data_IF_381411390444
#
_entry.id   IF_381411390444
#
_cell.length_a   1.000
_cell.length_b   1.000
_cell.length_c   1.000
_cell.angle_alpha   90.00
_cell.angle_beta   90.00
_cell.angle_gamma   90.00
#
_symmetry.space_group_name_H-M   'P 1'
#
loop_
_entity.id
_entity.type
_entity.pdbx_description
1 polymer ?
#
# COMPACT_ATOMS: atom_id res chain seq x y z
N UNK A 1 -10.91 -10.94 19.17
CA UNK A 1 -10.12 -11.11 17.72
C UNK A 1 -10.11 -12.41 16.90
N UNK A 2 -10.54 -13.06 16.13
CA UNK A 2 -10.62 -13.97 14.91
C UNK A 2 -8.86 -14.00 14.87
N UNK A 3 -8.19 -15.64 14.94
CA UNK A 3 -6.90 -15.51 14.73
C UNK A 3 -6.80 -15.44 12.75
N UNK A 4 -5.70 -15.35 12.22
CA UNK A 4 -5.20 -14.94 11.15
C UNK A 4 -5.55 -16.03 10.44
N UNK A 5 -5.95 -16.88 10.70
CA UNK A 5 -6.20 -18.79 9.92
C UNK A 5 -8.04 -18.56 9.95
N UNK A 6 -8.05 -18.18 10.97
CA UNK A 6 -10.01 -17.79 10.61
C UNK A 6 -10.24 -16.96 9.92
N UNK A 7 -9.45 -16.30 9.62
CA UNK A 7 -9.72 -15.29 8.90
C UNK A 7 -9.50 -15.51 7.29
N UNK A 8 -8.41 -16.43 7.24
CA UNK A 8 -8.02 -17.11 5.70
C UNK A 8 -9.16 -18.14 5.36
N UNK A 9 -9.24 -19.09 6.22
CA UNK A 9 -10.92 -20.13 6.61
C UNK A 9 -12.08 -19.11 5.76
N UNK A 10 -12.04 -18.32 5.84
CA UNK A 10 -13.76 -17.48 6.03
C UNK A 10 -13.34 -16.47 4.48
N UNK A 11 -12.75 -16.39 4.03
CA UNK A 11 -12.23 -16.47 2.87
C UNK A 11 -12.41 -17.23 1.57
N UNK A 12 -11.67 -18.49 1.99
CA UNK A 12 -11.65 -19.05 1.21
C UNK A 12 -13.26 -19.88 1.07
N UNK A 13 -13.79 -20.07 2.10
CA UNK A 13 -15.41 -20.60 2.80
C UNK A 13 -16.18 -19.33 1.75
N UNK A 14 -15.92 -18.17 1.59
CA UNK A 14 -16.53 -17.73 0.37
C UNK A 14 -16.36 -17.10 -0.59
N UNK A 15 -15.83 -17.29 -1.03
CA UNK A 15 -15.00 -16.84 -2.23
C UNK A 15 -14.38 -18.53 -3.08
N UNK A 16 -14.45 -19.74 -2.68
CA UNK A 16 -13.47 -20.70 -3.00
C UNK A 16 -11.97 -20.89 -2.64
N UNK A 17 -11.37 -21.79 -2.93
CA UNK A 17 -10.32 -22.54 -2.15
C UNK A 17 -9.22 -21.17 -3.02
N UNK A 18 -8.80 -21.41 -4.12
CA UNK A 18 -8.16 -20.44 -4.85
C UNK A 18 -8.42 -19.06 -4.92
N UNK A 19 -9.17 -18.17 -5.26
CA UNK A 19 -9.84 -16.70 -5.50
C UNK A 19 -9.36 -16.33 -3.74
N UNK A 20 -10.46 -17.29 -2.53
CA UNK A 20 -10.60 -16.97 -1.15
C UNK A 20 -8.63 -17.36 -0.62
N UNK A 21 -8.18 -17.55 -0.93
CA UNK A 21 -6.90 -17.28 -0.60
C UNK A 21 -5.71 -16.57 -1.31
N UNK A 22 -6.37 -16.37 -2.51
CA UNK A 22 -5.56 -15.33 -3.59
C UNK A 22 -6.19 -14.33 -2.46
N UNK A 23 -7.03 -13.88 -2.22
CA UNK A 23 -7.74 -12.58 -1.83
C UNK A 23 -7.40 -12.17 -0.66
N UNK A 24 -7.09 -13.24 0.36
CA UNK A 24 -6.87 -13.11 1.80
C UNK A 24 -5.25 -12.58 2.49
N UNK A 25 -4.92 -13.55 1.19
CA UNK A 25 -3.46 -13.10 0.92
C UNK A 25 -2.72 -11.37 0.56
N UNK A 26 -3.55 -11.06 -0.60
CA UNK A 26 -3.41 -9.78 -1.04
C UNK A 26 -4.27 -8.80 -0.23
N UNK A 27 -5.66 -9.10 0.43
CA UNK A 27 -5.65 -8.65 1.43
C UNK A 27 -4.92 -7.68 2.79
N UNK A 28 -3.83 -9.10 3.36
CA UNK A 28 -3.03 -8.72 4.66
C UNK A 28 -2.21 -7.88 4.06
N UNK A 29 -1.44 -7.76 2.73
CA UNK A 29 -0.41 -7.50 2.40
C UNK A 29 -1.04 -5.80 2.09
N UNK A 30 -2.01 -5.78 1.83
CA UNK A 30 -2.63 -4.47 1.81
C UNK A 30 -2.72 -3.49 3.08
N UNK A 31 -3.36 -4.47 3.79
CA UNK A 31 -3.43 -4.01 5.46
C UNK A 31 -2.07 -3.38 5.99
N UNK A 32 -1.03 -4.81 5.56
CA UNK A 32 0.15 -4.14 6.38
C UNK A 32 0.79 -2.76 5.17
N UNK A 33 0.46 -2.75 4.18
CA UNK A 33 0.98 -1.48 3.59
C UNK A 33 0.04 0.14 3.80
N UNK A 34 -1.22 -0.42 4.38
CA UNK A 34 -1.78 0.98 4.92
C UNK A 34 -1.35 1.10 6.34
N UNK A 35 -1.19 0.65 7.05
CA UNK A 35 -0.61 0.56 8.55
C UNK A 35 0.78 1.17 8.33
N UNK A 36 1.52 0.89 7.21
CA UNK A 36 2.90 2.04 7.22
C UNK A 36 2.61 3.37 6.85
N UNK A 37 1.93 3.66 5.71
CA UNK A 37 1.20 4.88 5.06
C UNK A 37 0.76 5.33 5.90
N UNK A 38 -0.20 5.19 6.81
CA UNK A 38 -0.58 5.61 8.45
C UNK A 38 0.04 5.83 9.05
N UNK A 39 1.56 5.44 9.29
CA UNK A 39 2.48 5.76 10.19
C UNK A 39 3.05 7.89 9.49
N UNK A 40 3.41 6.92 8.46
CA UNK A 40 4.00 8.30 7.75
C UNK A 40 3.03 9.53 7.52
N UNK A 41 1.72 9.24 7.59
CA UNK A 41 0.55 10.30 7.20
C UNK A 41 0.66 11.13 9.30
N UNK A 42 0.56 10.19 10.60
CA UNK A 42 0.83 10.75 11.76
C UNK A 42 1.82 11.78 12.00
N UNK A 43 2.86 10.97 11.26
CA UNK A 43 4.47 11.88 11.30
C UNK A 43 4.80 13.18 10.73
N UNK A 44 4.08 13.30 9.09
CA UNK A 44 4.28 13.84 8.24
C UNK A 44 3.50 14.67 7.34
N UNK A 45 2.25 14.23 7.51
CA UNK A 45 0.61 15.01 6.99
C UNK A 45 -0.26 15.48 7.64
N UNK A 46 0.18 15.64 9.12
CA UNK A 46 -0.59 15.99 10.19
C UNK A 46 -0.77 18.08 9.85
N UNK A 47 0.53 18.50 10.35
CA UNK A 47 0.73 20.20 9.60
C UNK A 47 2.25 20.22 10.10
N UNK A 48 2.42 21.37 9.47
CA UNK A 48 3.74 21.84 9.53
C UNK A 48 3.90 22.37 11.15
N UNK A 49 3.22 22.48 11.80
CA UNK A 49 4.05 22.75 13.68
C UNK A 49 4.23 21.68 13.29
N UNK A 50 4.12 20.02 13.52
CA UNK A 50 4.06 18.82 13.60
C UNK A 50 5.72 18.27 13.10
N UNK A 51 5.87 18.62 11.92
CA UNK A 51 7.11 18.67 10.87
C UNK A 51 8.05 19.37 11.35
N UNK A 52 7.85 20.35 12.27
CA UNK A 52 8.70 20.92 12.70
C UNK A 52 8.98 20.58 14.10
N UNK A 53 8.73 20.71 15.44
CA UNK A 53 8.75 19.90 16.23
C UNK A 53 9.47 18.50 15.62
N UNK A 54 9.13 17.77 15.05
CA UNK A 54 10.16 16.44 14.62
C UNK A 54 11.39 17.01 14.57
N UNK A 55 11.90 17.69 13.76
CA UNK A 55 12.85 18.22 12.81
C UNK A 55 13.62 18.71 14.19
N UNK A 56 13.10 19.38 14.93
CA UNK A 56 13.67 20.33 16.52
C UNK A 56 14.32 19.45 17.33
N UNK A 57 13.01 18.07 17.89
CA UNK A 57 13.78 16.87 18.56
C UNK A 57 14.65 15.73 17.88
N UNK A 58 14.87 15.12 16.72
CA UNK A 58 15.80 14.21 16.14
C UNK A 58 15.56 14.17 15.11
N UNK A 59 16.33 15.13 14.22
CA UNK A 59 16.21 15.47 12.84
C UNK A 59 16.47 14.56 12.16
N UNK A 60 17.95 14.46 12.00
CA UNK A 60 18.20 12.82 11.72
C UNK A 60 17.55 11.59 11.26
N UNK A 61 17.16 11.40 12.92
CA UNK A 61 16.33 10.04 13.02
C UNK A 61 14.95 10.38 11.93
N UNK A 62 14.15 11.43 12.31
CA UNK A 62 12.77 11.34 11.34
C UNK A 62 13.18 11.47 9.97
N UNK A 63 14.30 12.24 9.71
CA UNK A 63 14.64 12.27 8.12
C UNK A 63 14.88 10.95 7.34
N UNK A 64 15.26 10.09 8.32
CA UNK A 64 15.40 8.46 7.74
C UNK A 64 14.05 7.65 8.04
N UNK A 65 13.14 7.89 8.83
CA UNK A 65 12.00 7.55 8.71
C UNK A 65 10.89 7.83 8.13
N UNK A 66 11.02 9.24 7.76
CA UNK A 66 10.38 9.74 6.45
C UNK A 66 10.82 9.19 4.75
N UNK A 67 11.94 9.14 4.76
CA UNK A 67 12.11 7.97 3.36
C UNK A 67 11.94 6.75 3.12
N UNK A 68 12.48 5.77 4.66
CA UNK A 68 11.95 4.37 4.95
C UNK A 68 10.41 4.08 4.62
N UNK A 69 9.59 4.52 5.34
CA UNK A 69 8.15 4.55 5.15
C UNK A 69 7.88 5.19 4.07
N UNK A 70 8.30 6.19 2.88
CA UNK A 70 8.10 6.97 2.04
C UNK A 70 7.81 5.61 0.84
N UNK A 71 9.29 5.18 1.02
CA UNK A 71 10.08 4.06 0.05
C UNK A 71 9.39 2.58 0.49
N UNK A 72 8.96 2.11 1.57
CA UNK A 72 8.05 1.09 1.95
C UNK A 72 6.78 1.04 1.39
N UNK A 73 6.18 1.96 1.38
CA UNK A 73 4.68 2.33 0.79
C UNK A 73 5.04 2.20 -0.68
N UNK A 74 5.76 3.06 -1.26
CA UNK A 74 6.02 2.82 -2.85
C UNK A 74 6.49 0.96 -3.35
N UNK A 75 7.16 0.72 -2.41
CA UNK A 75 7.27 -0.59 -3.21
C UNK A 75 6.23 -1.69 -3.19
N UNK A 76 5.52 -1.46 -1.59
CA UNK A 76 4.18 -1.93 -1.55
C UNK A 76 3.13 -1.98 -2.60
N UNK A 77 3.01 -1.01 -2.83
CA UNK A 77 2.00 -0.39 -4.08
C UNK A 77 2.47 -0.92 -5.42
N UNK A 78 4.13 -1.03 -5.56
CA UNK A 78 4.90 -1.90 -7.10
C UNK A 78 4.59 -3.61 -6.93
N UNK A 79 4.92 -4.07 -5.63
CA UNK A 79 4.35 -5.01 -5.70
C UNK A 79 2.91 -5.86 -5.66
N UNK A 80 1.99 -5.38 -5.49
CA UNK A 80 0.57 -5.32 -5.13
C UNK A 80 0.13 -5.40 -6.45
N UNK A 81 0.87 -4.84 -7.90
CA UNK A 81 0.44 -4.10 -9.01
C UNK A 81 1.44 -4.81 -10.05
N UNK A 82 2.67 -5.54 -9.38
CA UNK A 82 3.51 -6.45 -10.60
C UNK A 82 2.66 -7.50 -11.38
N UNK A 83 3.49 -7.78 -12.70
CA UNK A 83 3.16 -8.83 -13.12
C UNK A 83 3.09 -10.06 -12.37
N UNK A 84 1.57 -11.08 -12.77
CA UNK A 84 1.55 -12.40 -11.76
C UNK A 84 2.57 -13.40 -12.23
N UNK A 85 3.23 -13.59 -13.08
CA UNK A 85 4.81 -14.10 -13.13
C UNK A 85 5.60 -13.24 -13.51
N UNK A 86 6.79 -13.57 -12.85
CA UNK A 86 8.19 -12.81 -13.10
C UNK A 86 9.09 -13.92 -13.08
N UNK A 87 10.00 -14.01 -13.99
CA UNK A 87 11.36 -14.59 -14.33
C UNK A 87 10.60 -16.30 -13.94
N UNK A 88 9.42 -16.59 -14.25
CA UNK A 88 9.19 -17.87 -14.16
C UNK A 88 8.15 -18.26 -12.63
N UNK A 89 8.33 -17.22 -11.56
CA UNK A 89 8.16 -17.46 -10.43
C UNK A 89 6.29 -16.64 -10.37
N UNK A 90 5.60 -17.15 -9.38
CA UNK A 90 4.01 -16.67 -9.55
C UNK A 90 4.64 -15.59 -8.00
N UNK A 91 3.56 -14.29 -8.41
CA UNK A 91 3.68 -13.29 -7.61
C UNK A 91 2.63 -12.83 -6.57
N UNK A 92 2.49 -12.44 -5.87
CA UNK A 92 1.19 -11.94 -4.89
C UNK A 92 0.57 -10.52 -6.08
N UNK A 93 -0.22 -10.71 -6.63
CA UNK A 93 -0.69 -9.11 -7.20
C UNK A 93 -1.94 -9.38 -7.94
N UNK A 94 -2.58 -8.13 -7.82
CA UNK A 94 -3.90 -8.23 -8.22
C UNK A 94 -3.84 -8.44 -9.56
N UNK A 95 -3.12 -8.43 -10.46
CA UNK A 95 -3.48 -8.68 -11.88
C UNK A 95 -3.14 -10.39 -12.16
N UNK A 96 -3.26 -11.15 -11.03
CA UNK A 96 -4.04 -12.60 -11.33
C UNK A 96 -5.23 -13.15 -10.55
N UNK A 97 -5.83 -12.01 -10.23
CA UNK A 97 -7.44 -12.02 -9.92
C UNK A 97 -8.40 -12.39 -11.11
N UNK A 98 -8.39 -11.96 -12.02
CA UNK A 98 -9.33 -12.22 -13.04
C UNK A 98 -9.17 -13.74 -13.43
N UNK A 99 -8.68 -14.34 -13.79
CA UNK A 99 -8.23 -15.52 -13.97
C UNK A 99 -8.55 -16.33 -12.67
N UNK A 100 -9.09 -16.21 -11.64
CA UNK A 100 -9.42 -16.91 -10.38
C UNK A 100 -11.27 -16.30 -10.38
N UNK A 101 -11.57 -15.35 -11.00
CA UNK A 101 -13.10 -15.10 -11.21
C UNK A 101 -14.07 -15.71 -11.85
N UNK A 102 -14.94 -16.53 -11.32
CA UNK A 102 -15.81 -17.11 -12.92
C UNK A 102 -17.31 -16.30 -12.95
N UNK A 103 -17.86 -15.39 -12.77
CA UNK A 103 -18.74 -14.65 -12.59
C UNK A 103 -18.05 -13.89 -13.79
N UNK A 104 -18.60 -13.69 -15.11
CA UNK A 104 -18.23 -12.58 -16.06
C UNK A 104 -18.26 -11.12 -15.93
N UNK A 105 -19.25 -11.25 -15.10
CA UNK A 105 -19.89 -9.34 -14.97
C UNK A 105 -18.68 -8.85 -13.68
N UNK A 106 -18.45 -10.03 -12.75
CA UNK A 106 -17.35 -9.55 -11.75
C UNK A 106 -16.19 -9.39 -12.25
N UNK A 107 -15.66 -10.48 -13.38
CA UNK A 107 -14.17 -10.62 -13.94
C UNK A 107 -14.27 -9.25 -14.59
N UNK A 108 -15.17 -8.54 -15.53
CA UNK A 108 -15.18 -7.10 -15.88
C UNK A 108 -14.95 -5.95 -15.10
N UNK A 109 -15.49 -6.11 -14.28
CA UNK A 109 -15.40 -5.09 -13.06
C UNK A 109 -13.83 -5.12 -12.39
N UNK A 110 -13.57 -6.63 -12.41
CA UNK A 110 -12.45 -6.41 -11.46
C UNK A 110 -11.07 -6.40 -12.39
N UNK A 111 -11.22 -6.33 -14.01
CA UNK A 111 -10.19 -6.29 -14.48
C UNK A 111 -10.44 -4.57 -15.28
N UNK A 112 -11.33 -3.57 -15.03
CA UNK A 112 -11.36 -2.66 -15.57
C UNK A 112 -10.56 -1.80 -14.33
N UNK A 113 -11.15 -2.24 -13.20
CA UNK A 113 -10.56 -1.50 -11.94
C UNK A 113 -9.17 -1.93 -11.70
N UNK A 114 -8.36 -3.15 -12.21
CA UNK A 114 -7.11 -3.22 -12.04
C UNK A 114 -6.23 -2.96 -13.11
N UNK A 115 -6.86 -2.31 -14.51
CA UNK A 115 -6.33 -1.66 -14.98
C UNK A 115 -6.07 0.44 -14.66
N UNK A 116 -6.99 0.54 -14.08
CA UNK A 116 -7.32 1.67 -13.58
C UNK A 116 -5.81 1.56 -12.37
N UNK A 117 -6.14 0.79 -11.35
CA UNK A 117 -4.69 0.57 -10.43
C UNK A 117 -3.61 0.80 -10.91
N UNK A 118 -3.04 -0.01 -12.07
CA UNK A 118 -1.85 -0.46 -12.76
C UNK A 118 -1.42 1.26 -13.35
N UNK A 119 -2.50 2.26 -13.39
CA UNK A 119 -2.41 3.02 -14.42
C UNK A 119 -1.53 4.16 -12.96
N UNK A 120 -2.33 4.36 -12.23
CA UNK A 120 -2.08 5.04 -10.84
C UNK A 120 -0.40 4.45 -10.35
N UNK A 121 -0.71 3.06 -10.43
CA UNK A 121 0.56 2.79 -9.58
C UNK A 121 2.06 3.44 -10.76
N UNK A 122 1.56 3.22 -11.98
CA UNK A 122 3.26 3.72 -12.65
C UNK A 122 4.24 4.20 -11.85
N UNK A 123 3.97 5.23 -11.22
CA UNK A 123 5.24 6.25 -10.71
C UNK A 123 5.78 5.02 -9.86
N UNK A 124 5.00 4.62 -8.61
CA UNK A 124 5.53 3.90 -7.60
C UNK A 124 6.62 2.31 -8.45
N UNK A 125 6.10 1.89 -9.86
CA UNK A 125 6.99 0.83 -10.27
C UNK A 125 8.03 1.56 -11.08
N UNK A 126 7.98 2.91 -11.39
CA UNK A 126 8.84 3.37 -12.02
C UNK A 126 10.46 3.81 -11.00
N UNK A 127 9.94 4.34 -9.59
CA UNK A 127 10.52 4.45 -8.56
C UNK A 127 11.46 2.73 -7.49
N UNK A 128 10.55 1.75 -8.23
CA UNK A 128 11.28 1.00 -7.37
C UNK A 128 12.27 0.34 -8.07
N UNK A 129 12.51 0.56 -9.73
CA UNK A 129 13.35 0.15 -10.87
C UNK A 129 14.71 1.07 -11.02
N UNK A 130 14.08 2.33 -10.46
CA UNK A 130 14.98 2.69 -10.65
C UNK A 130 16.16 3.42 -9.08
N UNK A 131 15.21 3.40 -8.13
CA UNK A 131 15.81 3.65 -6.57
C UNK A 131 15.60 3.05 -5.85
N UNK A 132 14.69 2.38 -5.36
CA UNK A 132 14.39 1.66 -4.01
C UNK A 132 15.39 0.05 -4.17
N UNK A 133 14.78 -0.31 -5.10
CA UNK A 133 15.17 -2.20 -5.44
C UNK A 133 16.69 -2.60 -6.28
N UNK A 134 16.46 -1.42 -7.43
CA UNK A 134 17.38 -2.31 -8.50
C UNK A 134 18.58 -1.15 -8.42
N UNK A 135 18.68 -0.30 -7.43
CA UNK A 135 19.16 0.95 -7.76
C UNK A 135 20.22 1.42 -9.46
N UNK A 136 19.87 1.52 -10.39
CA UNK A 136 19.72 1.95 -12.09
C UNK A 136 21.33 2.16 -12.15
N UNK A 137 22.03 1.54 -12.35
CA UNK A 137 23.06 2.64 -12.73
C UNK A 137 23.23 4.10 -13.33
N UNK A 138 22.86 3.83 -14.59
CA UNK A 138 22.51 4.80 -15.31
C UNK A 138 21.43 5.58 -14.63
N UNK A 139 20.23 6.03 -13.84
CA UNK A 139 20.00 6.50 -13.24
C UNK A 139 20.69 7.80 -12.28
N UNK A 140 21.72 6.70 -11.66
CA UNK A 140 22.32 7.28 -10.44
C UNK A 140 23.10 8.26 -11.45
N UNK A 141 24.09 7.45 -12.23
CA UNK A 141 24.88 7.99 -12.63
C UNK A 141 24.41 9.86 -13.88
N UNK A 142 23.81 9.53 -14.17
CA UNK A 142 22.91 10.73 -15.09
C UNK A 142 21.54 10.90 -14.52
N UNK A 143 21.16 11.58 -13.27
CA UNK A 143 19.94 12.02 -12.68
C UNK A 143 19.08 13.70 -13.49
N UNK A 144 19.86 14.24 -14.20
CA UNK A 144 19.42 14.78 -15.15
C UNK A 144 18.49 14.62 -16.32
N UNK A 145 19.07 13.53 -16.98
CA UNK A 145 18.15 13.00 -18.37
C UNK A 145 17.70 11.78 -17.76
N UNK A 146 17.56 11.36 -16.20
CA UNK A 146 16.80 10.31 -16.43
C UNK A 146 16.39 10.65 -14.85
N UNK A 147 15.00 11.82 -14.89
CA UNK A 147 14.19 12.31 -14.03
C UNK A 147 13.28 11.16 -13.74
N UNK A 148 13.00 10.54 -12.58
CA UNK A 148 12.21 10.36 -11.70
C UNK A 148 10.73 10.86 -12.00
N UNK A 149 9.38 10.29 -12.62
CA UNK A 149 8.05 10.67 -12.39
C UNK A 149 7.91 11.34 -10.97
N UNK A 150 7.22 12.23 -10.95
CA UNK A 150 7.20 13.19 -9.86
C UNK A 150 5.96 12.63 -8.52
N UNK A 151 6.42 12.15 -7.64
CA UNK A 151 6.26 11.21 -6.51
C UNK A 151 5.31 12.14 -5.88
N UNK A 152 4.19 12.02 -5.27
CA UNK A 152 3.05 12.67 -3.98
C UNK A 152 2.17 11.70 -3.30
N UNK A 153 1.71 12.67 -1.86
CA UNK A 153 1.01 11.74 -1.61
C UNK A 153 -0.17 11.67 -1.71
N UNK A 154 -0.97 12.01 -2.31
CA UNK A 154 -2.14 12.46 -3.06
C UNK A 154 -1.91 11.37 -4.50
N UNK A 155 -0.50 11.23 -4.64
CA UNK A 155 -0.11 9.29 -5.75
C UNK A 155 -0.36 8.45 -5.38
N UNK A 156 0.06 8.19 -3.97
CA UNK A 156 0.15 7.47 -3.17
C UNK A 156 -1.29 6.78 -2.36
N UNK A 157 -1.81 8.27 -2.30
CA UNK A 157 -3.42 7.63 -1.87
C UNK A 157 -4.43 7.34 -3.34
N UNK A 158 -4.19 7.91 -4.39
CA UNK A 158 -4.72 7.36 -5.37
C UNK A 158 -4.26 5.97 -5.84
N UNK A 159 -3.36 5.82 -5.60
CA UNK A 159 -2.74 4.27 -5.90
C UNK A 159 -3.71 2.92 -4.83
N UNK A 160 -3.20 3.46 -3.54
CA UNK A 160 -3.87 2.32 -2.34
C UNK A 160 -5.17 2.54 -2.81
N UNK A 161 -5.90 3.54 -2.62
CA UNK A 161 -7.50 3.40 -2.98
C UNK A 161 -8.01 2.78 -4.25
N UNK A 162 -6.98 3.24 -5.29
CA UNK A 162 -7.42 2.20 -6.32
C UNK A 162 -7.42 0.35 -6.25
N UNK A 163 -6.18 0.34 -5.72
CA UNK A 163 -5.75 -1.70 -4.93
C UNK A 163 -7.05 -1.69 -4.26
N UNK A 164 -7.65 -0.70 -2.98
CA UNK A 164 -8.78 -0.90 -1.81
C UNK A 164 -9.88 -1.36 -2.82
N UNK A 165 -10.03 -0.68 -4.18
CA UNK A 165 -11.45 -0.66 -5.16
C UNK A 165 -11.50 -1.71 -5.52
N UNK A 166 -10.39 -2.65 -6.24
CA UNK A 166 -10.00 -3.61 -6.67
C UNK A 166 -10.74 -5.00 -5.68
N UNK A 167 -10.25 -4.85 -4.28
CA UNK A 167 -10.41 -5.92 -3.85
C UNK A 167 -11.99 -6.03 -3.08
N UNK A 168 -12.54 -4.27 -2.87
CA UNK A 168 -14.05 -4.49 -2.30
C UNK A 168 -14.41 -4.80 -3.19
N UNK A 169 -14.39 -4.66 -4.52
CA UNK A 169 -15.59 -5.34 -5.83
C UNK A 169 -15.35 -6.66 -5.36
N UNK A 170 -14.53 -7.45 -5.04
CA UNK A 170 -14.36 -9.31 -4.67
C UNK A 170 -14.76 -9.32 -3.55
N UNK A 171 -15.02 -8.42 -2.13
CA UNK A 171 -15.72 -8.38 -1.37
C UNK A 171 -16.94 -7.83 -0.86
N UNK A 172 -17.38 -7.11 -1.79
CA UNK A 172 -18.97 -6.78 -2.04
C UNK A 172 -19.95 -7.82 -2.98
N UNK A 173 -18.82 -8.65 -3.89
CA UNK A 173 -19.73 -9.54 -4.77
C UNK A 173 -19.71 -11.02 -3.44
N UNK A 174 -18.85 -10.97 -3.43
CA UNK A 174 -18.66 -12.78 -2.43
C UNK A 174 -19.05 -12.89 -0.90
N UNK A 175 -18.55 -11.49 -0.29
CA UNK A 175 -18.78 -11.26 1.19
C UNK A 175 -19.56 -10.55 1.68
N UNK A 176 -20.81 -9.75 0.87
CA UNK A 176 -21.79 -8.51 0.67
C UNK A 176 -21.52 -7.96 2.39
N UNK A 177 -19.88 -7.39 1.88
CA UNK A 177 -19.49 -7.10 3.37
C UNK A 177 -18.96 -5.40 2.71
N UNK A 178 -18.39 -4.72 3.21
CA UNK A 178 -17.37 -3.44 2.90
C UNK A 178 -16.37 -3.55 3.57
N UNK A 179 -14.72 -3.35 3.88
CA UNK A 179 -13.87 -3.40 4.41
C UNK A 179 -13.59 -1.73 5.00
N UNK A 180 -14.10 -1.59 6.51
CA UNK A 180 -13.42 -0.75 7.40
C UNK A 180 -11.53 -0.54 7.10
N UNK A 181 -11.07 -0.21 5.93
CA UNK A 181 -9.52 -0.03 5.84
C UNK A 181 -9.37 1.12 6.54
N UNK A 182 -9.99 1.78 6.61
CA UNK A 182 -9.93 3.67 7.54
C UNK A 182 -10.25 2.99 8.70
N UNK A 183 -10.94 2.33 9.55
CA UNK A 183 -11.23 1.95 10.86
C UNK A 183 -9.77 0.56 11.97
N UNK A 184 -8.98 -0.03 10.73
CA UNK A 184 -8.65 -1.06 11.10
C UNK A 184 -7.10 -0.34 12.41
N UNK A 185 -7.06 0.61 12.83
CA UNK A 185 -5.56 1.18 12.96
C UNK A 185 -5.22 2.01 14.63
N UNK A 186 -4.63 0.75 14.99
CA UNK A 186 -4.55 0.43 16.87
C UNK A 186 -4.16 1.82 17.15
N UNK A 187 -4.39 1.86 18.24
CA UNK A 187 -4.00 3.16 19.75
C UNK A 187 -2.45 2.67 19.27
N UNK A 188 -1.32 3.26 19.88
CA UNK A 188 -0.43 3.27 20.34
C UNK A 188 0.85 3.23 18.91
N UNK A 189 0.60 3.78 17.94
CA UNK A 189 1.28 4.08 16.39
C UNK A 189 1.83 5.64 16.76
N UNK A 190 2.28 6.07 15.40
CA UNK A 190 2.92 7.54 15.46
C UNK A 190 2.43 8.39 15.71
N UNK A 191 0.69 8.61 15.60
CA UNK A 191 0.08 9.52 16.43
C UNK A 191 -0.07 9.80 17.81
N UNK A 192 0.26 8.56 18.61
CA UNK A 192 0.51 8.34 20.34
C UNK A 192 1.60 9.44 20.11
N UNK A 193 3.10 9.13 19.90
CA UNK A 193 4.23 9.24 19.82
C UNK A 193 4.01 11.23 19.33
N UNK A 194 3.30 11.73 18.59
CA UNK A 194 3.25 13.21 18.12
C UNK A 194 2.46 13.72 19.34
N UNK A 195 1.22 12.93 19.93
CA UNK A 195 0.64 13.41 20.99
C UNK A 195 1.57 13.75 22.23
N UNK A 196 2.12 12.68 22.51
CA UNK A 196 3.28 13.21 23.27
C UNK A 196 4.19 14.23 23.39
N UNK A 197 5.03 13.90 21.98
CA UNK A 197 6.34 15.23 21.90
C UNK A 197 5.09 16.40 22.48
N UNK A 198 4.21 16.78 21.68
CA UNK A 198 3.46 18.06 21.75
C UNK A 198 3.23 18.35 23.11
N UNK A 199 2.64 17.44 24.06
CA UNK A 199 2.60 17.90 25.55
C UNK A 199 4.24 18.18 26.32
N UNK A 200 4.72 17.27 26.01
CA UNK A 200 6.18 17.80 26.72
C UNK A 200 6.89 18.80 26.09
N UNK A 201 6.63 19.63 24.80
CA UNK A 201 7.14 20.88 24.40
C UNK A 201 6.39 22.21 25.12
N UNK A 202 5.49 22.12 25.86
CA UNK A 202 4.36 22.64 26.67
C UNK A 202 5.14 23.35 27.79
N UNK A 203 5.90 22.71 28.40
CA UNK A 203 6.88 22.92 29.78
C UNK A 203 8.13 23.22 29.22
#
# INVERSE_FOLDING_TARGET
>A
MISAEEKRQLCIHDMGPALGAMYCDLNDHLLDILLVWRQYEHLFAVDQATVQMLNDVAPAFFGVIQAQLWDSVMLGISKLTDRPVSFGNKTLSIQALPDLVEDPKVKDKVVSAIELALDYAKFARAHRNKRIAHNDLVHVQNRAGNALPAASREKIRASLKSIIDVLEILNGHYRESTMLYDDMISEGGAGRLVSVLRNSSKH
#
